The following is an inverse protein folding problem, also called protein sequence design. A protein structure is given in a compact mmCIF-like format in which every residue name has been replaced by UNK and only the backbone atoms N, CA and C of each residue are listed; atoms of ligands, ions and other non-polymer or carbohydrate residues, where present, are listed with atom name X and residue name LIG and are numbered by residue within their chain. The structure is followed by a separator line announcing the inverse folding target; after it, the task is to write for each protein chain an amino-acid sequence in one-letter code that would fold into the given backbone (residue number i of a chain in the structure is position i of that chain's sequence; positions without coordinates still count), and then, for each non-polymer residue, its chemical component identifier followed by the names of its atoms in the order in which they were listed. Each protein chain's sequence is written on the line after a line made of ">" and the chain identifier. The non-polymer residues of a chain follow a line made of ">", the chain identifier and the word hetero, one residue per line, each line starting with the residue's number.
data_IF_563569493406
#
_entry.id   IF_563569493406
#
_cell.length_a   1.000
_cell.length_b   1.000
_cell.length_c   1.000
_cell.angle_alpha   90.00
_cell.angle_beta   90.00
_cell.angle_gamma   90.00
#
_symmetry.space_group_name_H-M   'P 1'
#
loop_
_entity.id
_entity.type
_entity.pdbx_description
1 polymer ?
#
# COMPACT_ATOMS: atom_id res chain seq x y z
N UNK A 1 -0.67 19.90 -5.49
CA UNK A 1 -1.10 19.54 -4.02
C UNK A 1 -0.52 17.91 -3.80
N UNK A 2 0.00 17.71 -3.37
CA UNK A 2 0.27 16.70 -2.03
C UNK A 2 -0.44 16.25 -0.70
N UNK A 3 -1.65 15.06 -0.70
CA UNK A 3 -2.13 15.18 0.45
C UNK A 3 -1.88 13.71 0.91
N UNK A 4 -1.17 14.13 2.38
CA UNK A 4 -1.02 12.70 3.78
C UNK A 4 -2.12 12.49 4.14
N UNK A 5 -2.24 11.35 4.37
CA UNK A 5 -3.11 10.15 5.00
C UNK A 5 -2.20 9.48 5.56
N UNK A 6 -2.59 9.81 7.04
CA UNK A 6 -2.30 8.52 8.22
C UNK A 6 -2.98 7.68 8.41
N UNK A 7 -3.16 6.67 8.72
CA UNK A 7 -4.10 5.65 9.37
C UNK A 7 -3.86 4.82 9.97
N UNK A 8 -4.63 4.12 11.19
CA UNK A 8 -4.04 3.00 11.99
C UNK A 8 -4.08 1.72 11.04
N UNK A 9 -3.94 0.73 11.70
CA UNK A 9 -3.80 -0.67 11.32
C UNK A 9 -4.86 -1.23 10.52
N UNK A 10 -6.16 -0.48 10.35
CA UNK A 10 -7.74 -1.27 10.34
C UNK A 10 -7.61 -0.37 9.09
N UNK A 11 -7.03 0.85 8.97
CA UNK A 11 -6.66 1.38 7.71
C UNK A 11 -8.06 2.75 8.19
N UNK A 12 -8.54 3.04 9.53
CA UNK A 12 -9.17 3.92 9.76
C UNK A 12 -8.16 5.40 9.84
N UNK A 13 -8.87 6.96 9.32
CA UNK A 13 -8.08 7.76 9.13
C UNK A 13 -7.38 8.69 10.57
N UNK A 14 -6.26 8.92 10.78
CA UNK A 14 -5.73 9.27 11.70
C UNK A 14 -5.79 10.94 11.69
N UNK A 15 -5.32 10.96 10.89
CA UNK A 15 -4.80 12.58 10.30
C UNK A 15 -4.18 12.69 9.20
N UNK A 16 -4.73 13.69 8.27
CA UNK A 16 -4.99 14.51 7.34
C UNK A 16 -3.88 16.02 6.58
N UNK A 17 -3.06 15.76 5.87
CA UNK A 17 -2.23 17.29 5.97
C UNK A 17 -1.70 17.14 4.29
N UNK A 18 -1.57 18.64 4.28
CA UNK A 18 -1.64 19.11 2.70
C UNK A 18 0.31 19.51 2.63
N UNK A 19 0.29 19.32 1.56
CA UNK A 19 1.88 19.50 1.02
C UNK A 19 2.06 20.19 -0.41
N UNK A 20 2.97 20.97 -0.41
CA UNK A 20 3.44 21.91 -1.48
C UNK A 20 3.33 20.50 -2.41
N UNK A 21 3.24 20.46 -3.98
CA UNK A 21 2.88 19.69 -4.93
C UNK A 21 4.35 18.84 -5.77
N UNK A 22 5.26 19.83 -5.42
CA UNK A 22 6.89 19.84 -5.31
C UNK A 22 7.85 19.84 -4.29
N UNK A 23 6.72 18.95 -3.29
CA UNK A 23 7.36 18.65 -1.86
C UNK A 23 7.50 17.08 -2.27
N UNK A 24 9.02 16.29 -2.08
CA UNK A 24 9.00 14.91 -2.43
C UNK A 24 8.41 14.33 -1.31
N UNK A 25 7.35 13.51 -1.27
CA UNK A 25 6.96 12.55 -0.54
C UNK A 25 7.87 12.04 0.54
N UNK A 26 9.19 11.67 0.71
CA UNK A 26 10.20 11.75 1.65
C UNK A 26 10.51 12.46 2.56
N UNK A 27 10.10 13.69 1.90
CA UNK A 27 9.91 14.67 3.16
C UNK A 27 8.96 15.36 4.16
N UNK A 28 7.94 14.73 3.40
CA UNK A 28 6.40 15.10 4.50
C UNK A 28 6.33 14.24 5.43
N UNK A 29 6.29 12.96 5.36
CA UNK A 29 6.10 11.53 6.47
C UNK A 29 6.84 11.74 7.04
N UNK A 30 7.84 12.21 7.67
CA UNK A 30 8.52 12.49 9.15
C UNK A 30 7.90 13.60 10.14
N UNK A 31 8.13 14.57 9.28
CA UNK A 31 7.14 15.67 10.04
C UNK A 31 5.40 15.31 10.33
N UNK A 32 4.85 14.59 9.30
CA UNK A 32 3.39 14.46 9.57
C UNK A 32 3.52 13.51 11.00
N UNK A 33 4.64 12.35 10.97
CA UNK A 33 4.39 11.48 11.97
C UNK A 33 4.79 11.72 13.59
N UNK A 34 5.94 12.54 13.69
CA UNK A 34 6.48 13.72 14.70
C UNK A 34 5.10 14.46 15.37
N UNK A 35 4.05 15.12 14.30
CA UNK A 35 3.43 15.98 14.87
C UNK A 35 2.33 14.90 15.53
N UNK A 36 1.61 14.15 14.52
CA UNK A 36 0.49 12.69 15.43
C UNK A 36 1.15 12.20 16.70
N UNK A 37 2.36 11.86 16.85
CA UNK A 37 3.05 11.45 18.32
C UNK A 37 2.84 12.33 18.83
N UNK A 38 3.61 13.96 18.62
CA UNK A 38 3.07 15.39 19.56
C UNK A 38 2.00 15.03 19.83
N UNK A 39 1.00 15.45 18.90
CA UNK A 39 -0.34 15.49 19.52
C UNK A 39 -1.01 14.38 20.19
N UNK A 40 -0.93 13.22 20.32
CA UNK A 40 -1.37 12.06 21.03
C UNK A 40 -0.17 11.32 22.11
N UNK A 41 0.26 12.24 22.51
CA UNK A 41 1.38 11.68 23.47
C UNK A 41 2.00 10.59 23.38
N UNK A 42 2.51 10.03 22.20
CA UNK A 42 2.47 8.39 21.64
C UNK A 42 4.35 8.50 21.78
N UNK A 43 4.76 7.11 22.21
CA UNK A 43 6.10 7.36 22.68
C UNK A 43 6.74 6.31 21.77
N UNK A 44 6.27 5.57 20.94
CA UNK A 44 6.55 5.11 20.04
C UNK A 44 5.47 4.27 19.21
N UNK A 45 5.71 3.93 17.80
CA UNK A 45 5.48 4.02 16.39
C UNK A 45 5.86 3.01 15.85
N UNK A 46 5.42 1.79 15.30
CA UNK A 46 5.48 1.45 13.70
C UNK A 46 4.96 1.82 12.40
N UNK A 47 6.24 2.45 11.75
CA UNK A 47 5.72 2.93 10.63
C UNK A 47 5.55 1.33 9.34
N UNK A 48 4.66 1.71 8.87
CA UNK A 48 4.26 0.65 7.67
C UNK A 48 4.43 1.80 6.43
N UNK A 49 5.35 1.26 5.50
CA UNK A 49 5.30 1.98 4.10
C UNK A 49 5.65 0.97 2.74
N UNK A 50 5.20 1.81 1.57
CA UNK A 50 5.16 1.15 0.42
C UNK A 50 6.59 1.22 -0.02
N UNK A 51 7.52 0.32 -0.99
CA UNK A 51 8.72 0.39 -1.07
C UNK A 51 9.14 1.60 -1.81
N UNK A 52 8.20 2.32 -2.78
CA UNK A 52 8.34 4.09 -3.36
C UNK A 52 8.70 5.16 -2.08
N UNK A 53 8.02 4.89 -1.35
CA UNK A 53 7.60 5.98 -0.21
C UNK A 53 8.82 6.17 0.97
N UNK A 54 10.15 5.22 0.60
CA UNK A 54 10.72 5.35 1.96
C UNK A 54 12.39 5.25 1.39
N UNK A 55 12.66 6.33 0.97
CA UNK A 55 14.43 6.01 0.61
C UNK A 55 15.22 5.61 1.93
N UNK A 56 16.63 5.52 1.27
CA UNK A 56 17.46 4.83 2.64
C UNK A 56 17.73 5.83 3.86
N UNK A 57 18.01 7.12 3.06
CA UNK A 57 17.98 8.25 4.01
C UNK A 57 16.83 8.61 4.84
N UNK A 58 15.40 7.95 4.73
CA UNK A 58 14.43 8.36 5.08
C UNK A 58 14.74 7.10 6.05
N UNK A 59 14.50 6.15 5.98
CA UNK A 59 14.80 4.81 7.09
C UNK A 59 15.70 5.43 7.98
N UNK A 60 17.07 5.94 7.42
CA UNK A 60 18.01 6.63 8.55
C UNK A 60 17.67 7.60 9.52
N UNK A 61 16.53 8.07 9.30
CA UNK A 61 15.85 9.25 10.17
C UNK A 61 15.15 9.04 11.21
N UNK A 62 14.40 7.62 10.63
CA UNK A 62 13.35 7.31 11.75
C UNK A 62 14.09 6.38 12.00
N UNK A 63 15.33 5.51 12.29
CA UNK A 63 16.13 4.90 12.88
C UNK A 63 17.02 6.08 14.36
N UNK A 64 17.54 7.02 13.37
CA UNK A 64 17.45 8.03 14.52
C UNK A 64 16.79 8.55 15.47
N UNK A 65 15.50 8.58 15.22
CA UNK A 65 14.43 9.07 16.24
C UNK A 65 14.20 7.54 17.19
N UNK A 66 15.02 6.36 16.81
CA UNK A 66 14.64 5.29 17.77
C UNK A 66 13.05 4.63 16.91
N UNK A 67 12.70 4.82 16.15
CA UNK A 67 11.19 4.43 15.78
C UNK A 67 11.50 3.19 14.97
N UNK A 68 10.50 2.08 14.99
CA UNK A 68 10.51 0.97 13.74
C UNK A 68 9.89 0.92 12.66
N UNK A 69 9.63 0.54 11.62
CA UNK A 69 9.53 0.25 10.56
C UNK A 69 9.29 -1.08 10.13
N UNK A 70 7.81 -0.90 8.61
CA UNK A 70 7.67 -2.42 7.94
C UNK A 70 7.55 -1.44 6.49
N UNK A 71 8.76 -2.12 5.43
CA UNK A 71 8.65 -1.36 4.07
C UNK A 71 8.78 -2.26 3.47
N UNK A 72 8.21 -2.49 2.25
CA UNK A 72 8.22 -3.34 1.12
C UNK A 72 9.63 -2.98 0.47
N UNK A 73 10.66 -3.97 0.02
CA UNK A 73 11.91 -3.70 -0.76
C UNK A 73 11.47 -4.40 -2.25
N UNK A 74 12.65 -3.60 -3.46
CA UNK A 74 12.61 -4.09 -3.97
C UNK A 74 13.80 -5.38 -3.81
N UNK A 75 13.60 -6.22 -5.13
CA UNK A 75 14.52 -7.20 -4.76
C UNK A 75 15.72 -7.06 -5.96
N UNK A 76 16.80 -6.11 -6.06
CA UNK A 76 17.54 -6.02 -7.06
C UNK A 76 18.54 -7.11 -8.08
N UNK A 77 18.87 -8.74 -6.78
CA UNK A 77 19.51 -9.61 -7.25
C UNK A 77 18.81 -10.56 -6.73
N UNK A 78 19.35 -12.34 -6.91
CA UNK A 78 18.58 -13.10 -6.39
C UNK A 78 18.98 -13.14 -4.75
N UNK A 79 18.39 -13.30 -3.43
CA UNK A 79 19.12 -13.33 -2.49
C UNK A 79 20.01 -14.61 -2.42
N UNK A 80 21.15 -14.22 -1.34
CA UNK A 80 21.78 -15.60 -1.13
C UNK A 80 20.80 -16.88 -0.59
N UNK A 81 19.96 -16.64 0.70
CA UNK A 81 19.23 -17.47 0.65
C UNK A 81 18.47 -18.27 0.16
N UNK A 82 17.95 -17.76 -1.23
CA UNK A 82 17.06 -17.96 -1.82
C UNK A 82 17.57 -18.95 -3.08
N UNK A 83 18.51 -18.44 -3.57
CA UNK A 83 20.22 -19.04 -4.43
C UNK A 83 20.72 -20.35 -3.35
N UNK A 84 20.82 -20.49 -2.03
CA UNK A 84 21.05 -21.62 -1.59
C UNK A 84 20.26 -22.45 -1.59
N UNK A 85 18.82 -22.21 -1.44
CA UNK A 85 17.81 -23.18 -0.76
C UNK A 85 17.72 -23.81 -2.06
N UNK A 86 17.79 -23.23 -3.02
CA UNK A 86 17.73 -23.67 -4.34
C UNK A 86 18.60 -24.62 -5.46
N UNK A 87 19.42 -24.34 -4.68
CA UNK A 87 21.12 -25.27 -4.84
C UNK A 87 20.85 -26.75 -3.79
N UNK A 88 19.98 -26.56 -3.23
CA UNK A 88 19.92 -27.49 -2.08
C UNK A 88 18.76 -28.47 -2.43
N UNK A 89 17.55 -28.07 -3.02
CA UNK A 89 16.31 -28.46 -3.59
C UNK A 89 16.15 -28.56 -4.87
N UNK A 90 17.45 -28.86 -5.84
CA UNK A 90 17.42 -28.53 -7.16
C UNK A 90 17.36 -30.49 -7.18
N UNK A 91 16.94 -31.21 -7.71
CA UNK A 91 16.49 -32.43 -8.25
C UNK A 91 16.35 -32.64 -9.91
N UNK A 92 17.24 -31.76 -10.34
CA UNK A 92 17.50 -31.65 -11.85
C UNK A 92 16.05 -30.75 -12.52
N UNK A 93 15.31 -30.53 -11.97
CA UNK A 93 14.26 -29.62 -11.86
C UNK A 93 14.66 -27.67 -11.10
N UNK A 94 14.16 -27.08 -11.70
CA UNK A 94 14.33 -25.70 -11.05
C UNK A 94 13.14 -25.68 -9.59
N UNK A 95 13.64 -25.68 -8.55
CA UNK A 95 13.23 -25.99 -7.29
C UNK A 95 12.30 -24.95 -7.36
N UNK A 96 11.23 -25.21 -6.93
CA UNK A 96 9.80 -23.92 -6.73
C UNK A 96 9.27 -23.95 -5.01
N UNK A 97 9.58 -22.94 -4.27
CA UNK A 97 9.48 -23.18 -2.73
C UNK A 97 7.74 -23.29 -2.29
N UNK A 98 7.46 -23.65 -1.07
CA UNK A 98 6.21 -23.57 -1.10
C UNK A 98 5.42 -22.40 -0.94
N UNK A 99 3.89 -22.26 -1.32
CA UNK A 99 3.53 -21.09 -0.83
C UNK A 99 3.76 -20.54 0.38
N UNK A 100 3.09 -19.39 0.60
CA UNK A 100 3.99 -18.39 1.67
C UNK A 100 5.17 -18.68 2.59
N UNK A 101 6.07 -19.82 1.77
CA UNK A 101 7.16 -20.12 2.28
C UNK A 101 7.81 -18.53 2.59
N UNK A 102 8.93 -18.08 3.69
CA UNK A 102 9.68 -17.69 4.12
C UNK A 102 11.08 -17.60 3.97
N UNK A 103 11.60 -16.38 3.96
CA UNK A 103 13.23 -16.42 3.60
C UNK A 103 13.88 -15.38 4.41
N UNK A 104 14.90 -15.76 5.14
CA UNK A 104 15.24 -14.71 6.23
C UNK A 104 17.06 -14.37 5.63
N UNK A 105 17.42 -12.98 5.69
CA UNK A 105 18.43 -12.53 5.33
C UNK A 105 18.58 -11.21 6.14
N UNK A 106 19.59 -11.15 6.80
CA UNK A 106 19.98 -9.58 7.22
C UNK A 106 20.19 -8.85 6.26
N UNK A 107 19.88 -7.25 6.40
CA UNK A 107 20.29 -6.18 5.57
C UNK A 107 21.14 -5.37 6.63
N UNK A 108 21.98 -4.60 6.26
CA UNK A 108 22.52 -4.92 5.04
C UNK A 108 23.14 -6.37 4.35
N UNK A 109 23.44 -6.37 3.30
CA UNK A 109 24.35 -8.51 3.14
C UNK A 109 25.87 -8.05 4.08
N UNK A 110 25.83 -9.29 4.78
CA UNK A 110 27.17 -9.49 5.11
C UNK A 110 28.07 -9.00 4.75
N UNK A 111 29.13 -8.04 5.38
CA UNK A 111 30.18 -7.68 5.12
C UNK A 111 30.01 -5.83 4.61
N UNK A 112 28.91 -5.41 4.85
CA UNK A 112 28.54 -3.89 4.85
C UNK A 112 28.40 -3.03 6.22
N UNK A 113 29.31 -2.05 6.48
CA UNK A 113 29.79 -1.38 7.53
C UNK A 113 28.24 -0.39 8.40
N UNK A 114 28.12 -1.33 9.39
CA UNK A 114 27.13 -0.96 10.10
C UNK A 114 27.55 0.70 10.73
N UNK A 115 26.38 1.09 10.96
CA UNK A 115 26.40 2.52 11.64
C UNK A 115 26.13 2.23 13.25
N UNK A 116 27.17 3.04 13.96
CA UNK A 116 27.37 2.78 15.42
C UNK A 116 26.05 3.36 15.79
N UNK A 117 25.55 2.27 17.01
CA UNK A 117 24.08 2.95 17.36
C UNK A 117 22.75 2.21 16.73
N UNK A 118 22.52 2.09 15.98
CA UNK A 118 21.43 1.46 14.73
C UNK A 118 20.82 0.13 15.11
N UNK A 119 19.63 -0.25 15.03
CA UNK A 119 19.12 -1.33 15.46
C UNK A 119 19.55 -2.14 13.78
N UNK A 120 19.56 -3.61 14.23
CA UNK A 120 19.86 -4.55 12.80
C UNK A 120 18.41 -4.69 12.14
N UNK A 121 19.00 -4.43 10.79
CA UNK A 121 17.75 -4.75 9.82
C UNK A 121 17.59 -6.09 9.51
N UNK A 122 16.71 -6.32 9.19
CA UNK A 122 15.94 -7.62 8.62
C UNK A 122 15.22 -7.66 7.29
N UNK A 123 15.35 -8.49 6.81
CA UNK A 123 14.54 -8.89 5.45
C UNK A 123 14.29 -10.11 5.27
N UNK A 124 12.75 -10.30 4.67
CA UNK A 124 11.81 -10.96 4.76
C UNK A 124 11.41 -11.38 2.59
N UNK A 125 11.51 -12.31 2.61
CA UNK A 125 11.61 -13.08 1.18
C UNK A 125 10.52 -13.76 1.12
N UNK A 126 8.96 -13.40 0.62
CA UNK A 126 7.92 -14.45 0.83
C UNK A 126 7.64 -14.61 -0.52
N UNK A 127 7.43 -16.30 -0.59
CA UNK A 127 7.10 -16.67 -1.96
C UNK A 127 5.20 -16.67 -2.00
N UNK A 128 5.10 -16.36 -3.42
CA UNK A 128 3.45 -17.24 -3.46
C UNK A 128 3.31 -17.55 -4.93
N UNK A 129 2.81 -18.60 -4.69
CA UNK A 129 2.25 -19.36 -6.52
C UNK A 129 1.58 -18.58 -6.93
N UNK A 130 0.88 -17.48 -6.80
CA UNK A 130 -0.33 -16.95 -7.81
C UNK A 130 0.07 -15.35 -8.05
N UNK A 131 1.39 -14.79 -7.31
CA UNK A 131 2.32 -14.39 -7.97
C UNK A 131 3.21 -14.61 -9.21
N UNK A 132 3.55 -15.80 -9.08
CA UNK A 132 4.27 -16.15 -9.53
C UNK A 132 3.37 -16.46 -11.21
N UNK A 133 2.93 -17.38 -11.06
CA UNK A 133 1.95 -17.12 -12.39
C UNK A 133 1.77 -16.01 -13.08
N UNK A 134 1.57 -15.12 -12.20
CA UNK A 134 1.45 -13.72 -12.82
C UNK A 134 2.41 -12.84 -13.38
N UNK A 135 3.32 -13.06 -12.57
CA UNK A 135 4.49 -12.51 -12.86
C UNK A 135 5.61 -13.26 -14.08
N UNK A 136 5.15 -14.17 -14.12
CA UNK A 136 6.04 -15.28 -15.16
C UNK A 136 5.15 -15.20 -16.54
N UNK A 137 3.96 -15.24 -16.58
CA UNK A 137 2.98 -14.93 -17.46
C UNK A 137 3.56 -13.45 -18.27
N UNK A 138 3.46 -12.32 -17.49
CA UNK A 138 3.81 -10.97 -17.85
C UNK A 138 5.24 -10.53 -18.07
N UNK A 139 6.19 -12.11 -17.97
CA UNK A 139 7.69 -12.13 -18.65
C UNK A 139 7.79 -12.65 -19.89
N UNK A 140 6.55 -13.83 -20.41
CA UNK A 140 6.59 -14.14 -21.36
C UNK A 140 6.27 -13.36 -22.19
N UNK A 141 5.12 -12.40 -22.20
CA UNK A 141 4.13 -11.61 -23.07
C UNK A 141 5.27 -10.33 -23.23
N UNK A 142 6.35 -9.83 -22.53
CA UNK A 142 7.47 -8.75 -22.73
C UNK A 142 8.35 -9.39 -23.53
N UNK A 143 8.80 -10.62 -23.08
CA UNK A 143 9.98 -11.04 -23.80
C UNK A 143 9.52 -11.80 -25.29
N UNK A 144 8.62 -12.08 -25.46
CA UNK A 144 7.14 -12.09 -26.86
C UNK A 144 7.74 -11.19 -27.31
N UNK A 145 7.32 -9.76 -27.24
CA UNK A 145 7.24 -8.87 -27.76
C UNK A 145 8.89 -8.32 -27.96
N UNK A 146 9.81 -8.62 -27.34
CA UNK A 146 11.04 -7.86 -27.57
C UNK A 146 12.07 -9.11 -28.58
N UNK A 147 11.40 -10.32 -28.39
CA UNK A 147 11.79 -11.02 -29.68
C UNK A 147 10.83 -10.64 -31.06
N UNK A 148 9.97 -10.17 -31.20
CA UNK A 148 9.34 -9.88 -32.28
C UNK A 148 10.16 -8.51 -32.99
N UNK A 149 10.66 -7.72 -31.95
CA UNK A 149 11.40 -6.40 -32.19
C UNK A 149 12.34 -6.52 -31.95
N UNK A 150 13.34 -7.51 -31.96
CA UNK A 150 14.28 -8.06 -32.58
C UNK A 150 14.91 -8.02 -33.96
N UNK A 151 13.55 -9.45 -34.22
CA UNK A 151 13.42 -9.75 -35.35
C UNK A 151 12.79 -9.00 -36.58
N UNK A 152 12.68 -7.73 -35.74
CA UNK A 152 12.12 -6.97 -37.18
C UNK A 152 10.40 -6.68 -37.50
N UNK A 153 10.17 -7.68 -36.51
CA UNK A 153 8.16 -7.60 -37.23
C UNK A 153 7.66 -7.05 -36.67
N UNK A 154 8.25 -5.77 -35.45
CA UNK A 154 7.58 -4.89 -34.38
C UNK A 154 8.47 -3.87 -34.32
N UNK A 155 7.98 -2.24 -34.66
CA UNK A 155 8.68 -1.34 -34.30
C UNK A 155 8.93 -1.36 -32.70
N UNK A 156 10.16 -0.94 -31.98
CA UNK A 156 10.66 -1.32 -30.69
C UNK A 156 10.10 -0.25 -30.50
N UNK A 157 9.33 -0.24 -28.88
CA UNK A 157 8.78 0.24 -28.39
C UNK A 157 9.41 0.36 -26.86
N UNK A 158 9.57 1.14 -25.72
CA UNK A 158 9.99 0.79 -24.77
C UNK A 158 9.75 -0.69 -24.04
N UNK A 159 11.18 -1.33 -24.28
CA UNK A 159 10.78 -2.75 -23.44
C UNK A 159 12.18 -3.19 -22.76
N UNK A 160 11.99 -3.37 -21.23
CA UNK A 160 13.37 -4.06 -20.85
C UNK A 160 13.65 -4.86 -20.94
N UNK A 161 13.48 -5.94 -21.79
CA UNK A 161 13.93 -6.87 -22.29
C UNK A 161 15.14 -7.02 -23.51
N UNK A 162 15.08 -6.08 -24.18
CA UNK A 162 15.65 -5.25 -25.36
C UNK A 162 16.59 -4.87 -24.92
N UNK A 163 17.80 -5.40 -25.14
CA UNK A 163 19.24 -5.07 -25.08
C UNK A 163 19.58 -3.89 -26.29
N UNK A 164 20.23 -2.92 -26.38
CA UNK A 164 20.84 -2.20 -27.63
C UNK A 164 22.12 -1.94 -27.03
N UNK A 165 22.82 -2.59 -28.35
CA UNK A 165 24.71 -2.75 -27.83
C UNK A 165 25.05 -2.09 -29.36
N UNK A 166 25.83 -0.98 -29.83
CA UNK A 166 26.85 -0.91 -31.30
C UNK A 166 25.47 -1.09 -32.19
N UNK A 167 24.59 -0.46 -31.98
CA UNK A 167 23.39 -0.40 -32.83
C UNK A 167 22.72 -1.44 -33.19
N UNK A 168 23.18 -3.24 -32.72
CA UNK A 168 22.49 -4.00 -32.87
C UNK A 168 21.40 -4.46 -31.58
N UNK A 169 20.21 -4.95 -32.07
CA UNK A 169 19.03 -5.15 -30.99
C UNK A 169 19.24 -6.69 -30.25
N UNK A 170 19.34 -7.11 -29.29
CA UNK A 170 19.22 -8.29 -28.90
C UNK A 170 18.69 -8.83 -27.54
N UNK A 171 18.18 -9.64 -26.94
CA UNK A 171 17.01 -10.12 -26.55
C UNK A 171 17.76 -10.19 -24.79
N UNK A 172 17.82 -9.07 -23.75
CA UNK A 172 18.76 -9.52 -22.25
C UNK A 172 18.06 -10.60 -22.10
N UNK A 173 18.67 -11.66 -22.00
CA UNK A 173 18.27 -13.41 -21.72
C UNK A 173 19.08 -13.06 -20.07
N UNK A 174 19.89 -12.43 -19.48
CA UNK A 174 20.10 -12.57 -17.72
C UNK A 174 19.21 -11.88 -17.41
N UNK A 175 18.75 -10.83 -17.62
CA UNK A 175 17.44 -9.73 -17.35
C UNK A 175 16.37 -10.75 -16.94
N UNK A 176 16.13 -11.28 -18.03
CA UNK A 176 14.90 -12.70 -18.13
C UNK A 176 15.10 -13.71 -17.20
N UNK A 177 16.23 -14.48 -17.03
CA UNK A 177 16.16 -15.07 -16.41
C UNK A 177 16.69 -15.26 -14.53
N UNK A 178 17.07 -13.48 -14.84
CA UNK A 178 17.23 -13.28 -13.55
C UNK A 178 15.64 -12.97 -12.89
N UNK A 179 14.89 -12.09 -13.81
CA UNK A 179 13.60 -11.92 -13.70
C UNK A 179 12.74 -13.23 -13.29
N UNK A 180 12.88 -14.56 -14.02
CA UNK A 180 12.10 -15.45 -13.54
C UNK A 180 12.25 -15.91 -12.06
N UNK A 181 13.49 -16.08 -11.88
CA UNK A 181 14.55 -15.94 -10.55
C UNK A 181 13.46 -15.74 -9.62
N UNK A 182 13.15 -14.82 -9.81
CA UNK A 182 12.76 -13.82 -8.86
C UNK A 182 11.11 -13.72 -8.83
N UNK A 183 10.76 -14.73 -9.87
CA UNK A 183 9.09 -14.45 -9.51
C UNK A 183 8.45 -15.09 -8.81
N UNK A 184 7.19 -14.30 -8.21
CA UNK A 184 6.64 -14.99 -7.00
C UNK A 184 6.97 -14.41 -5.63
N UNK A 185 8.26 -13.87 -5.66
CA UNK A 185 8.99 -13.39 -4.00
C UNK A 185 8.67 -11.86 -4.24
N UNK A 186 8.13 -11.76 -2.78
CA UNK A 186 8.13 -10.07 -2.65
C UNK A 186 8.91 -9.97 -1.17
N UNK A 187 9.57 -8.78 -1.17
CA UNK A 187 10.67 -8.19 0.40
C UNK A 187 10.00 -7.24 1.07
N UNK A 188 10.28 -7.68 2.69
CA UNK A 188 9.65 -6.79 3.74
C UNK A 188 10.96 -6.44 4.09
N UNK A 189 11.55 -5.20 5.00
CA UNK A 189 12.69 -4.78 5.56
C UNK A 189 11.61 -4.40 6.90
N UNK A 190 12.48 -4.63 7.86
CA UNK A 190 12.35 -4.00 9.32
C UNK A 190 13.56 -3.96 10.02
N UNK A 191 13.51 -3.21 11.16
CA UNK A 191 14.24 -2.88 12.09
C UNK A 191 13.81 -2.96 13.16
N UNK A 192 12.79 -3.67 13.78
CA UNK A 192 11.70 -4.04 14.57
C UNK A 192 12.96 -5.15 15.49
N UNK A 193 12.92 -5.21 16.39
CA UNK A 193 13.85 -6.08 17.42
C UNK A 193 12.97 -7.46 17.80
N UNK A 194 13.66 -8.34 17.22
CA UNK A 194 12.83 -9.57 17.32
C UNK A 194 11.67 -10.00 16.28
N UNK A 195 11.70 -9.98 15.19
CA UNK A 195 10.49 -9.46 14.49
C UNK A 195 10.04 -10.77 13.82
N UNK A 196 8.35 -11.28 14.26
CA UNK A 196 8.16 -12.55 13.58
C UNK A 196 7.83 -12.20 12.14
N UNK A 197 7.95 -13.20 11.07
CA UNK A 197 7.54 -12.76 9.71
C UNK A 197 6.13 -12.89 9.93
N UNK A 198 5.11 -13.74 10.29
CA UNK A 198 3.62 -13.35 9.96
C UNK A 198 3.46 -12.13 10.40
N UNK A 199 3.97 -11.34 11.20
CA UNK A 199 3.56 -9.92 11.72
C UNK A 199 3.93 -9.15 10.92
N UNK A 200 5.21 -8.89 10.48
CA UNK A 200 5.79 -8.13 9.65
C UNK A 200 4.74 -8.32 8.05
N UNK A 201 4.58 -9.50 7.59
CA UNK A 201 4.17 -9.37 6.50
C UNK A 201 2.66 -9.30 6.58
N UNK A 202 2.00 -9.17 7.62
CA UNK A 202 0.76 -9.31 7.97
C UNK A 202 0.06 -7.54 7.86
N UNK A 203 1.26 -6.86 9.39
CA UNK A 203 1.39 -5.43 9.00
C UNK A 203 1.28 -4.79 7.21
N UNK A 204 2.06 -5.45 6.81
CA UNK A 204 2.35 -4.65 5.63
C UNK A 204 1.12 -4.93 4.49
N UNK A 205 0.45 -6.21 4.70
CA UNK A 205 -0.87 -6.63 4.21
C UNK A 205 -1.94 -5.49 4.18
N UNK A 206 -2.08 -5.02 5.66
CA UNK A 206 -2.82 -3.83 5.71
C UNK A 206 -2.82 -2.77 5.37
N UNK A 207 -1.62 -2.17 4.16
CA UNK A 207 -1.58 -1.37 3.45
C UNK A 207 -2.31 -1.56 2.57
N UNK A 208 -3.22 -2.21 1.57
CA UNK A 208 -4.74 -2.44 0.77
C UNK A 208 -5.57 -1.63 1.36
N UNK A 209 -5.86 -1.48 2.77
CA UNK A 209 -7.18 -0.72 3.37
C UNK A 209 -6.49 0.90 2.98
N UNK A 210 -5.32 1.62 3.41
CA UNK A 210 -4.96 2.37 3.07
C UNK A 210 -5.09 2.94 1.49
N UNK A 211 -4.69 1.46 0.81
CA UNK A 211 -5.35 2.13 -0.66
C UNK A 211 -7.13 2.63 -0.83
N UNK A 212 -7.16 1.28 0.07
CA UNK A 212 -8.67 1.51 -0.68
C UNK A 212 -9.37 3.08 0.21
N UNK A 213 -8.85 3.55 0.86
CA UNK A 213 -9.52 4.68 1.58
C UNK A 213 -9.32 5.91 0.46
N UNK A 214 -7.68 6.11 -0.01
CA UNK A 214 -7.30 6.69 -0.73
C UNK A 214 -8.37 6.76 -2.40
N UNK A 215 -8.67 5.66 -2.16
CA UNK A 215 -9.45 5.37 -3.82
C UNK A 215 -10.56 5.93 -3.34
N UNK A 216 -11.55 6.00 -2.37
CA UNK A 216 -13.02 6.55 -1.58
C UNK A 216 -12.63 7.80 -1.54
N UNK A 217 -11.74 8.45 -0.81
CA UNK A 217 -11.64 9.77 -0.88
C UNK A 217 -11.58 10.51 -3.04
N UNK A 218 -10.51 9.89 -3.11
CA UNK A 218 -10.80 10.14 -4.94
C UNK A 218 -12.09 10.06 -5.77
N UNK A 219 -12.60 9.00 -5.51
CA UNK A 219 -13.67 8.82 -6.46
C UNK A 219 -15.40 8.72 -5.76
N UNK A 220 -14.94 8.64 -4.48
CA UNK A 220 -16.50 8.58 -3.78
C UNK A 220 -16.80 9.53 -3.09
N UNK A 221 -16.05 10.17 -2.65
CA UNK A 221 -16.06 11.82 -1.74
C UNK A 221 -15.48 12.91 -2.70
N UNK A 222 -15.17 12.81 -3.60
CA UNK A 222 -14.15 13.41 -4.77
C UNK A 222 -13.67 14.66 -4.43
N UNK A 223 -12.80 13.76 -3.38
CA UNK A 223 -11.74 14.93 -3.01
C UNK A 223 -10.54 15.47 -3.69
N UNK A 224 -10.65 15.31 -5.02
CA UNK A 224 -10.43 16.26 -6.26
C UNK A 224 -11.47 16.38 -7.43
N UNK A 225 -11.35 17.33 -8.03
CA UNK A 225 -10.07 18.48 -7.94
C UNK A 225 -10.54 19.55 -7.21
N UNK A 226 -9.31 19.89 -6.57
CA UNK A 226 -9.20 20.84 -5.40
C UNK A 226 -9.44 22.52 -5.89
N UNK A 227 -10.22 22.82 -6.33
CA UNK A 227 -10.39 24.33 -6.92
C UNK A 227 -9.55 25.39 -5.97
N UNK A 228 -10.08 25.55 -4.56
CA UNK A 228 -8.94 26.18 -4.08
C UNK A 228 -7.72 26.79 -4.17
N UNK A 229 -7.26 28.08 -4.23
CA UNK A 229 -6.12 28.57 -4.14
C UNK A 229 -5.43 29.11 -2.64
N UNK A 230 -6.35 29.31 -1.87
CA UNK A 230 -5.82 29.21 -0.58
C UNK A 230 -5.43 28.54 0.67
N UNK A 231 -4.30 28.21 1.16
CA UNK A 231 -4.10 27.03 2.42
C UNK A 231 -5.07 27.28 2.50
N UNK A 232 -5.78 28.14 3.69
CA UNK A 232 -7.00 27.79 4.65
C UNK A 232 -8.21 26.80 3.86
N UNK A 233 -8.70 27.69 2.91
CA UNK A 233 -9.54 26.93 2.30
C UNK A 233 -9.21 25.22 1.62
N UNK A 234 -8.37 24.81 1.52
CA UNK A 234 -7.69 23.96 0.93
C UNK A 234 -7.66 22.26 2.28
N UNK A 235 -7.31 23.13 3.32
CA UNK A 235 -7.03 22.43 4.49
C UNK A 235 -8.60 22.39 5.26
N UNK A 236 -9.78 23.05 5.11
CA UNK A 236 -11.04 23.15 5.05
C UNK A 236 -12.01 22.21 4.40
N UNK A 237 -11.33 22.32 3.20
CA UNK A 237 -11.80 21.20 2.44
C UNK A 237 -11.17 19.98 2.54
N UNK A 238 -10.17 19.42 2.43
CA UNK A 238 -9.15 18.07 3.50
C UNK A 238 -10.00 17.78 4.27
N UNK A 239 -10.17 18.85 5.50
CA UNK A 239 -10.92 18.02 6.74
C UNK A 239 -12.37 17.98 6.53
N UNK A 240 -13.19 18.26 5.70
CA UNK A 240 -14.13 17.63 5.28
C UNK A 240 -14.60 16.53 4.69
N UNK A 241 -13.48 16.67 3.66
CA UNK A 241 -13.34 15.03 3.14
C UNK A 241 -12.57 13.83 3.68
N UNK A 242 -11.54 14.04 4.77
CA UNK A 242 -10.78 13.32 5.78
C UNK A 242 -12.36 12.66 7.00
N UNK A 243 -13.12 14.12 7.65
CA UNK A 243 -14.27 13.62 8.14
C UNK A 243 -15.25 13.07 7.78
N UNK A 244 -15.76 13.08 6.67
CA UNK A 244 -16.67 12.00 5.35
C UNK A 244 -15.83 10.73 5.70
N UNK A 245 -14.67 10.43 5.50
CA UNK A 245 -14.00 8.77 4.91
C UNK A 245 -13.85 8.25 6.64
N UNK A 246 -13.69 9.33 7.53
CA UNK A 246 -13.71 8.57 9.07
C UNK A 246 -15.20 8.28 9.30
N UNK A 247 -16.06 9.04 8.90
CA UNK A 247 -17.43 8.47 8.97
C UNK A 247 -17.73 7.19 8.08
N UNK A 248 -17.28 7.25 6.68
CA UNK A 248 -17.27 6.31 5.88
C UNK A 248 -17.09 4.86 6.23
N UNK A 249 -15.86 5.01 7.10
CA UNK A 249 -15.60 3.61 7.35
C UNK A 249 -15.74 3.01 8.71
N UNK A 250 -16.00 4.11 9.81
CA UNK A 250 -16.62 3.67 11.16
C UNK A 250 -17.94 2.76 10.52
N UNK A 251 -18.93 3.15 9.27
CA UNK A 251 -20.37 2.92 9.05
C UNK A 251 -20.01 1.57 8.19
N UNK A 252 -18.57 1.64 7.36
CA UNK A 252 -18.23 0.33 6.56
C UNK A 252 -17.87 -0.92 8.01
N UNK A 253 -17.16 -0.72 8.75
CA UNK A 253 -16.64 -1.64 9.92
C UNK A 253 -17.55 -1.80 10.72
N UNK A 254 -18.70 -1.21 11.51
CA UNK A 254 -19.87 -1.76 11.91
C UNK A 254 -21.07 -2.43 11.33
N UNK A 255 -20.67 -2.25 9.94
CA UNK A 255 -22.25 -2.79 9.22
C UNK A 255 -21.77 -3.89 8.62
N UNK A 256 -20.44 -4.07 8.19
CA UNK A 256 -20.41 -5.05 6.72
C UNK A 256 -20.60 -4.27 5.68
N UNK A 257 -21.09 -2.72 5.60
CA UNK A 257 -22.24 -2.78 4.53
C UNK A 257 -21.11 -1.50 3.63
N UNK A 258 -20.71 -1.49 2.35
CA UNK A 258 -20.40 -0.23 1.53
C UNK A 258 -21.27 0.48 1.51
N UNK A 259 -20.05 2.20 2.01
CA UNK A 259 -20.96 3.32 2.07
C UNK A 259 -21.94 3.76 0.67
N UNK A 260 -21.93 3.07 -0.31
CA UNK A 260 -22.86 3.20 -1.64
C UNK A 260 -24.07 2.56 -1.17
N UNK A 261 -24.31 1.00 -0.60
CA UNK A 261 -25.28 0.92 -0.16
C UNK A 261 -25.87 0.82 0.38
N UNK A 262 -25.20 1.40 1.77
CA UNK A 262 -25.69 2.28 3.30
C UNK A 262 -26.62 3.53 2.69
N UNK A 263 -25.88 4.50 1.70
CA UNK A 263 -26.74 5.90 1.44
C UNK A 263 -27.68 5.44 0.49
N UNK A 264 -27.35 4.77 -0.26
CA UNK A 264 -28.39 4.06 -1.53
C UNK A 264 -29.87 3.54 -0.48
N UNK A 265 -29.67 2.91 0.24
CA UNK A 265 -30.84 1.85 1.04
C UNK A 265 -31.25 3.29 1.96
N UNK A 266 -30.57 3.83 2.86
CA UNK A 266 -31.18 5.54 3.39
C UNK A 266 -32.41 6.17 2.97
N UNK A 267 -31.42 6.29 1.70
CA UNK A 267 -31.88 7.68 1.25
C UNK A 267 -33.28 7.50 0.10
N UNK A 268 -34.05 6.04 1.07
CA UNK A 268 -34.83 5.39 -0.16
C UNK A 268 -36.02 5.62 1.63
N UNK A 269 -35.39 5.96 2.32
CA UNK A 269 -36.92 5.99 3.81
C UNK A 269 -36.88 7.92 3.94
N UNK A 270 -38.13 8.27 3.97
CA UNK A 270 -38.44 9.74 3.92
C UNK A 270 -39.71 10.01 5.20
N UNK A 271 -39.42 10.77 5.59
CA UNK A 271 -40.33 11.34 6.59
C UNK A 271 -41.24 12.57 5.85
N UNK A 272 -42.72 12.05 5.86
CA UNK A 272 -43.36 13.39 4.95
C UNK A 272 -44.10 14.08 5.94
N UNK A 273 -44.46 15.44 6.11
CA UNK A 273 -45.11 15.92 7.10
C UNK A 273 -46.06 16.07 6.19
N UNK A 274 -47.80 16.18 6.91
CA UNK A 274 -48.36 16.44 6.56
C UNK A 274 -49.17 17.67 7.11
N UNK A 275 -49.77 18.62 6.88
CA UNK A 275 -50.49 19.49 7.52
C UNK A 275 -52.19 19.91 6.80
N UNK A 276 -53.04 19.20 8.14
CA UNK A 276 -54.38 19.19 7.96
C UNK A 276 -54.97 20.21 9.21
N UNK A 277 -54.91 21.57 8.74
CA UNK A 277 -55.31 22.21 10.01
C UNK A 277 -54.85 23.19 10.42
N UNK A 278 -54.41 22.99 11.82
CA UNK A 278 -53.63 23.58 12.97
C UNK A 278 -52.31 22.19 13.24
N UNK A 279 -52.65 20.64 12.65
CA UNK A 279 -51.89 19.62 12.93
C UNK A 279 -51.10 19.71 12.31
N UNK A 280 -50.24 18.76 12.43
CA UNK A 280 -48.85 18.76 12.01
C UNK A 280 -48.94 17.12 12.26
N UNK A 281 -49.01 15.95 11.00
CA UNK A 281 -49.44 15.06 11.34
C UNK A 281 -47.59 14.45 10.36
N UNK A 282 -47.16 13.15 10.98
CA UNK A 282 -45.43 13.17 10.61
C UNK A 282 -46.26 11.46 10.25
N UNK A 283 -45.81 11.26 8.88
CA UNK A 283 -45.44 9.89 8.53
C UNK A 283 -44.39 9.35 7.61
N UNK A 284 -43.92 8.08 8.29
CA UNK A 284 -42.70 7.60 8.59
C UNK A 284 -42.68 6.35 7.55
N UNK A 285 -42.09 5.99 6.59
CA UNK A 285 -42.11 4.43 6.12
C UNK A 285 -41.04 3.59 7.29
N UNK A 286 -42.01 2.42 7.32
CA UNK A 286 -41.43 1.25 8.22
C UNK A 286 -39.92 1.25 7.57
N UNK A 287 -38.59 0.98 8.60
CA UNK A 287 -37.69 0.75 8.21
C UNK A 287 -37.48 -0.92 8.02
N UNK A 288 -36.85 -1.09 6.97
CA UNK A 288 -36.70 -2.95 6.49
C UNK A 288 -35.54 -3.41 7.63
N UNK A 289 -35.99 -4.29 8.13
CA UNK A 289 -35.07 -5.14 9.45
C UNK A 289 -33.82 -5.18 9.64
N UNK A 290 -33.17 -5.33 8.02
CA UNK A 290 -31.74 -4.79 7.67
C UNK A 290 -31.39 -3.72 8.12
N UNK A 291 -32.08 -2.68 7.30
CA UNK A 291 -31.55 -1.55 7.67
C UNK A 291 -31.54 -0.79 9.34
N UNK A 292 -33.09 -1.13 9.76
CA UNK A 292 -33.03 -1.33 11.57
C UNK A 292 -31.59 -1.91 12.12
N UNK A 293 -31.15 -3.33 11.57
CA UNK A 293 -30.01 -4.08 12.45
C UNK A 293 -28.99 -2.85 11.99
N UNK A 294 -28.84 -2.46 10.74
CA UNK A 294 -26.98 -1.76 10.28
C UNK A 294 -27.37 -0.06 11.29
N UNK A 295 -28.64 0.09 11.74
CA UNK A 295 -28.50 1.51 12.35
C UNK A 295 -28.62 1.17 13.53
N UNK A 296 -28.83 0.10 14.34
CA UNK A 296 -28.53 -0.08 15.79
C UNK A 296 -26.87 -0.40 15.80
N UNK A 297 -26.06 -0.69 15.16
CA UNK A 297 -24.94 -1.04 14.97
C UNK A 297 -23.63 0.26 14.77
N UNK A 298 -24.60 1.29 14.66
CA UNK A 298 -23.94 2.33 14.41
C UNK A 298 -23.66 3.41 15.59
N UNK A 299 -25.21 3.62 16.34
CA UNK A 299 -26.10 4.23 17.40
C UNK A 299 -25.00 3.33 18.87
#
# INVERSE_FOLDING_TARGET
>A
ITVGLLTDAAGFPLMVEAFEGNKAETLTMLPTIRSFMKAHELADVTIVADAGMVSEANREAIEDEGLSYIIGARIPEVPYCIAQWRREHSDGEAAVPQDQQVFTAPWPAAGAKKAQGRRDRVTYYQYRHDRARRTLRGIDEQVGKAEKAVAGKTAVKRNRFVKLSGGTKTVNRDLEAKSRALAGFKAYITNMVDPDPDTVIGAYHQLWRIEASFRMSKHDLQARPIYHHKRESIEAHLSVVFAALAITRLIEDRTGWTIKKFVRTTRRYRTVQIRAGNQVLTAEDPLSPDLRDALALIN
#
